data_IF_883046416363
#
_entry.id   IF_883046416363
#
_cell.length_a   1.000
_cell.length_b   1.000
_cell.length_c   1.000
_cell.angle_alpha   90.00
_cell.angle_beta   90.00
_cell.angle_gamma   90.00
#
_symmetry.space_group_name_H-M   'P 1'
#
loop_
_entity.id
_entity.type
_entity.pdbx_description
1 polymer ?
#
# COMPACT_ATOMS: atom_id res chain seq x y z
N UNK A 1 14.35 9.89 22.92
CA UNK A 1 13.90 9.87 21.54
C UNK A 1 12.76 9.92 21.64
N UNK A 2 11.87 10.32 20.71
CA UNK A 2 10.18 10.71 20.60
C UNK A 2 9.91 9.06 19.95
N UNK A 3 9.22 8.38 21.12
CA UNK A 3 8.55 6.97 20.09
C UNK A 3 7.51 7.24 19.06
N UNK A 4 7.30 8.34 19.00
CA UNK A 4 6.26 8.45 17.58
C UNK A 4 6.89 8.37 16.73
N UNK A 5 7.77 9.52 16.71
CA UNK A 5 9.02 9.26 15.30
C UNK A 5 10.00 7.75 15.23
N UNK A 6 9.88 7.29 16.03
CA UNK A 6 10.53 6.40 15.65
C UNK A 6 9.48 5.04 15.06
N UNK A 7 8.37 4.75 15.94
CA UNK A 7 7.37 4.46 15.14
C UNK A 7 6.93 4.54 13.83
N UNK A 8 6.91 6.17 13.41
CA UNK A 8 7.32 6.21 11.74
C UNK A 8 8.07 6.24 11.03
N UNK A 9 9.02 6.38 11.33
CA UNK A 9 10.42 5.11 10.59
C UNK A 9 9.70 4.06 10.46
N UNK A 10 9.81 3.30 11.51
CA UNK A 10 9.58 1.86 11.05
C UNK A 10 8.66 1.27 10.16
N UNK A 11 7.80 2.49 10.17
CA UNK A 11 6.69 2.32 9.28
C UNK A 11 7.24 2.70 7.61
N UNK A 12 8.09 3.79 7.37
CA UNK A 12 8.18 4.21 6.13
C UNK A 12 9.80 4.03 5.63
N UNK A 13 10.75 3.06 6.54
CA UNK A 13 11.53 3.25 6.08
C UNK A 13 12.01 1.51 5.09
N UNK A 14 12.62 2.16 4.02
CA UNK A 14 12.41 1.17 2.42
C UNK A 14 13.23 0.20 2.64
N UNK A 15 12.45 -1.14 2.71
CA UNK A 15 12.76 -2.12 2.89
C UNK A 15 13.97 -3.20 2.32
N UNK A 16 15.13 -3.18 2.95
CA UNK A 16 15.91 -3.88 2.13
C UNK A 16 16.60 -4.61 1.29
N UNK A 17 15.20 -6.13 1.18
CA UNK A 17 15.53 -7.22 0.69
C UNK A 17 14.55 -7.11 -0.20
N UNK A 18 13.61 -6.02 -1.20
CA UNK A 18 12.21 -5.58 -1.93
C UNK A 18 13.12 -5.69 -3.28
N UNK A 19 13.11 -6.71 -4.09
CA UNK A 19 13.33 -6.05 -5.35
C UNK A 19 11.99 -4.87 -5.20
N UNK A 20 12.20 -3.65 -6.20
CA UNK A 20 11.43 -2.97 -6.49
C UNK A 20 11.66 -1.82 -7.53
N UNK A 21 10.78 -1.71 -8.76
CA UNK A 21 11.24 -1.17 -9.96
C UNK A 21 11.84 0.23 -9.15
N UNK A 22 12.38 1.00 -10.57
CA UNK A 22 12.43 2.96 -10.14
C UNK A 22 11.07 3.43 -9.97
N UNK A 23 11.57 4.54 -8.81
CA UNK A 23 10.17 5.08 -8.44
C UNK A 23 10.86 6.36 -9.76
N UNK A 24 9.38 6.55 -10.27
CA UNK A 24 9.27 7.57 -11.30
C UNK A 24 7.85 8.21 -11.03
N UNK A 25 8.11 9.61 -11.78
CA UNK A 25 6.46 10.18 -11.64
C UNK A 25 5.81 9.68 -12.72
N UNK A 26 4.63 9.66 -12.17
CA UNK A 26 3.50 9.32 -12.97
C UNK A 26 3.05 9.88 -14.17
N UNK A 27 2.92 11.05 -14.04
CA UNK A 27 2.78 12.32 -14.78
C UNK A 27 2.91 13.90 -15.02
N UNK A 28 4.11 14.48 -15.49
CA UNK A 28 4.60 15.57 -15.27
C UNK A 28 3.80 16.60 -15.67
N UNK A 29 2.35 16.70 -16.66
CA UNK A 29 1.26 16.94 -16.82
C UNK A 29 -0.01 17.50 -16.16
N UNK A 30 0.11 16.59 -14.15
CA UNK A 30 -0.51 16.86 -13.91
C UNK A 30 -0.22 18.60 -13.42
N UNK A 31 -1.80 19.01 -12.67
CA UNK A 31 -1.70 20.69 -11.96
C UNK A 31 -0.97 20.54 -10.98
N UNK A 32 -0.24 19.60 -10.11
CA UNK A 32 0.92 19.95 -9.41
C UNK A 32 2.51 20.17 -9.52
N UNK A 33 2.36 19.51 -11.18
CA UNK A 33 3.66 19.46 -12.30
C UNK A 33 3.65 20.99 -12.40
N UNK A 34 2.84 21.73 -12.99
CA UNK A 34 3.03 22.20 -13.72
C UNK A 34 2.70 24.00 -13.15
N UNK A 35 2.99 23.59 -11.46
CA UNK A 35 2.52 24.94 -10.26
C UNK A 35 3.71 26.03 -10.23
N UNK A 36 3.43 27.04 -10.63
CA UNK A 36 4.54 27.86 -10.47
C UNK A 36 4.13 28.70 -9.09
N UNK A 37 5.03 28.64 -8.32
CA UNK A 37 4.66 29.85 -6.72
C UNK A 37 4.57 30.73 -6.78
N UNK A 38 3.55 31.77 -6.81
CA UNK A 38 3.27 33.04 -6.73
C UNK A 38 3.46 34.14 -5.43
N UNK A 39 3.69 33.40 -4.15
CA UNK A 39 4.04 33.79 -2.86
C UNK A 39 5.84 33.48 -2.85
N UNK A 40 6.10 34.32 -2.23
CA UNK A 40 7.61 33.86 -1.39
C UNK A 40 7.56 32.68 -0.30
N UNK A 41 6.62 32.73 0.13
CA UNK A 41 6.48 31.51 0.83
C UNK A 41 6.19 30.06 0.32
N UNK A 42 5.22 30.26 -0.80
CA UNK A 42 5.53 28.73 -1.65
C UNK A 42 6.50 28.71 -1.99
N UNK A 43 7.39 29.76 -2.24
CA UNK A 43 8.49 29.27 -3.07
C UNK A 43 9.48 28.63 -2.43
N UNK A 44 9.18 29.36 -0.98
CA UNK A 44 10.44 28.44 -0.21
C UNK A 44 9.83 27.79 -0.02
N UNK A 45 8.52 26.88 0.03
CA UNK A 45 8.36 25.70 0.39
C UNK A 45 9.05 24.26 -0.82
N UNK A 46 8.63 25.05 -1.99
CA UNK A 46 9.05 24.21 -2.88
C UNK A 46 10.63 24.22 -3.18
N UNK A 47 11.28 25.37 -3.05
CA UNK A 47 12.60 25.55 -3.07
C UNK A 47 13.58 24.33 -2.05
N UNK A 48 12.93 24.17 -0.86
CA UNK A 48 13.07 22.98 0.32
C UNK A 48 13.38 21.86 0.13
N UNK A 49 12.74 21.55 -1.17
CA UNK A 49 12.79 20.02 -1.92
C UNK A 49 13.28 19.57 -2.91
N UNK A 50 13.49 20.83 -3.40
CA UNK A 50 13.92 20.74 -5.19
C UNK A 50 15.71 21.19 -5.54
N UNK A 51 16.43 22.05 -4.92
CA UNK A 51 17.26 22.54 -5.60
C UNK A 51 18.06 24.12 -4.39
N UNK A 52 19.26 23.94 -4.06
CA UNK A 52 19.55 24.84 -3.75
C UNK A 52 20.79 25.25 -4.43
N UNK A 53 20.08 26.70 -4.90
CA UNK A 53 20.89 27.95 -5.94
C UNK A 53 20.55 27.66 -7.31
N UNK A 54 19.50 27.60 -7.82
CA UNK A 54 19.16 27.68 -9.25
C UNK A 54 17.90 28.36 -9.37
N UNK A 55 17.46 29.62 -9.91
CA UNK A 55 16.27 30.42 -10.60
C UNK A 55 15.28 29.53 -11.21
N UNK A 56 15.49 28.35 -11.76
CA UNK A 56 14.50 27.77 -12.63
C UNK A 56 13.63 26.56 -12.14
N UNK A 57 12.72 26.66 -11.45
CA UNK A 57 11.51 25.75 -11.31
C UNK A 57 11.64 24.67 -11.78
N UNK A 58 12.19 23.65 -11.55
CA UNK A 58 11.60 21.96 -12.07
C UNK A 58 10.32 21.45 -11.85
N UNK A 59 9.67 21.24 -13.01
CA UNK A 59 8.11 20.49 -12.44
C UNK A 59 8.71 19.33 -11.22
N UNK A 60 8.11 19.83 -10.27
CA UNK A 60 8.07 18.39 -9.42
C UNK A 60 6.65 17.46 -9.90
N UNK A 61 6.73 16.36 -9.91
CA UNK A 61 5.35 15.13 -9.61
C UNK A 61 5.36 15.61 -8.24
N UNK A 62 4.08 15.82 -8.17
CA UNK A 62 2.97 15.45 -7.10
C UNK A 62 2.44 14.17 -6.81
N UNK A 63 2.79 13.27 -8.07
CA UNK A 63 2.57 11.68 -7.60
C UNK A 63 3.31 10.82 -8.30
N UNK A 64 3.73 10.12 -7.47
CA UNK A 64 5.05 8.74 -7.69
C UNK A 64 4.22 7.76 -7.72
N UNK A 65 4.93 6.57 -8.24
CA UNK A 65 4.52 5.24 -8.40
C UNK A 65 5.99 4.01 -8.58
N UNK A 66 5.42 3.29 -7.81
CA UNK A 66 6.64 2.21 -8.45
C UNK A 66 6.18 0.83 -7.96
N UNK A 67 6.20 -0.03 -8.65
CA UNK A 67 5.52 -1.46 -8.95
C UNK A 67 6.92 -2.48 -8.24
N UNK A 68 6.06 -3.26 -7.35
CA UNK A 68 6.85 -4.05 -6.61
C UNK A 68 6.40 -5.32 -6.80
N UNK A 69 7.67 -6.44 -6.68
CA UNK A 69 7.24 -7.85 -6.73
C UNK A 69 8.19 -8.78 -5.64
N UNK A 70 7.42 -9.53 -4.93
CA UNK A 70 8.53 -9.87 -3.76
C UNK A 70 7.11 -11.48 -3.71
N UNK A 71 7.85 -12.56 -3.49
CA UNK A 71 7.48 -13.85 -3.03
C UNK A 71 5.97 -14.08 -3.63
N UNK A 72 5.61 -14.38 -5.15
CA UNK A 72 4.48 -14.35 -5.70
C UNK A 72 3.94 -13.18 -5.61
N UNK A 73 3.68 -11.99 -5.38
CA UNK A 73 2.86 -11.00 -4.95
C UNK A 73 3.72 -9.94 -6.38
N UNK A 74 2.73 -9.32 -6.46
CA UNK A 74 2.85 -8.17 -7.77
C UNK A 74 1.78 -7.36 -7.30
N UNK A 75 2.20 -5.62 -7.56
CA UNK A 75 1.38 -4.95 -6.62
C UNK A 75 2.12 -3.35 -6.91
N UNK A 76 1.06 -2.23 -7.15
CA UNK A 76 1.83 -1.28 -6.95
C UNK A 76 1.67 0.11 -5.89
N UNK A 77 3.04 0.65 -5.74
CA UNK A 77 2.52 1.97 -4.45
C UNK A 77 2.48 3.28 -5.20
N UNK A 78 1.70 3.89 -4.80
CA UNK A 78 1.62 5.86 -5.63
C UNK A 78 1.80 6.12 -4.37
N UNK A 79 2.31 6.79 -4.26
CA UNK A 79 2.46 8.05 -3.14
C UNK A 79 2.21 9.69 -3.64
N UNK A 80 1.68 10.44 -3.30
CA UNK A 80 1.52 11.35 -3.16
C UNK A 80 1.67 12.64 -2.15
N UNK A 81 2.35 13.82 -2.43
CA UNK A 81 2.80 14.40 -0.98
C UNK A 81 1.96 15.89 -1.64
N UNK A 82 1.20 16.41 -0.42
CA UNK A 82 0.38 17.89 -0.21
C UNK A 82 2.18 18.90 0.03
N UNK A 83 3.22 19.34 -0.80
CA UNK A 83 4.10 20.05 -0.69
C UNK A 83 3.13 21.50 -0.86
N UNK A 84 1.87 21.77 -1.53
CA UNK A 84 1.02 22.65 -2.05
C UNK A 84 -0.70 22.23 -1.61
N UNK A 85 -1.46 22.54 -1.31
CA UNK A 85 -2.31 21.73 -1.31
C UNK A 85 -3.27 21.34 -2.53
N UNK A 86 -3.35 20.22 -2.88
CA UNK A 86 -3.60 19.51 -4.13
C UNK A 86 -5.14 19.10 -3.62
N UNK A 87 -5.80 19.08 -5.16
CA UNK A 87 -7.38 19.18 -5.54
C UNK A 87 -7.27 17.58 -5.63
N UNK A 88 -8.78 16.60 -5.80
CA UNK A 88 -8.82 15.48 -5.87
C UNK A 88 -8.11 15.49 -7.21
N UNK A 89 -7.90 14.08 -7.84
CA UNK A 89 -7.39 13.94 -9.32
C UNK A 89 -7.99 12.22 -9.26
N UNK A 90 -8.04 11.77 -10.85
CA UNK A 90 -8.39 10.99 -11.27
C UNK A 90 -7.33 10.26 -12.27
N UNK A 91 -6.76 9.85 -11.54
CA UNK A 91 -5.64 8.74 -12.61
C UNK A 91 -6.02 7.84 -13.59
N UNK A 92 -6.00 7.66 -14.38
CA UNK A 92 -6.14 6.30 -15.64
C UNK A 92 -5.03 5.48 -14.88
N UNK A 93 -5.70 4.43 -15.20
CA UNK A 93 -5.12 2.95 -14.59
C UNK A 93 -3.29 2.80 -15.96
N UNK A 94 -3.81 3.61 -16.78
CA UNK A 94 -2.74 3.21 -17.83
C UNK A 94 -1.26 4.11 -17.44
N UNK A 95 -1.60 5.40 -17.10
CA UNK A 95 -0.90 5.94 -16.43
C UNK A 95 0.39 5.73 -15.60
N UNK A 96 -0.26 4.13 -14.60
CA UNK A 96 0.48 3.86 -13.93
C UNK A 96 0.91 2.06 -14.23
N UNK A 97 1.25 2.12 -15.76
CA UNK A 97 1.54 0.84 -16.74
C UNK A 97 0.16 0.05 -16.09
N UNK A 98 -0.53 -0.09 -15.54
CA UNK A 98 -1.45 -1.16 -15.23
C UNK A 98 -2.68 -1.62 -16.18
N UNK A 99 -2.92 -2.33 -15.92
CA UNK A 99 -4.16 -2.86 -17.06
C UNK A 99 -5.31 -2.46 -16.93
N UNK A 100 -6.37 -0.98 -17.17
CA UNK A 100 -7.62 -0.47 -16.80
C UNK A 100 -8.63 -1.48 -17.39
N UNK A 101 -8.36 -2.78 -17.50
CA UNK A 101 -9.83 -3.58 -17.98
C UNK A 101 -9.77 -4.37 -16.94
N UNK A 102 -9.01 -4.31 -15.48
CA UNK A 102 -8.73 -5.33 -14.65
C UNK A 102 -9.04 -4.96 -13.37
N UNK A 103 -9.61 -5.46 -11.88
CA UNK A 103 -9.68 -5.20 -11.26
C UNK A 103 -9.13 -5.07 -10.07
N UNK A 104 -8.80 -4.00 -9.58
CA UNK A 104 -7.83 -4.00 -8.21
C UNK A 104 -8.26 -3.74 -7.05
N UNK A 105 -7.93 -4.05 -6.23
CA UNK A 105 -8.17 -3.00 -4.57
C UNK A 105 -7.23 -2.04 -4.55
N UNK A 106 -7.39 -0.69 -3.92
CA UNK A 106 -6.76 0.52 -3.58
C UNK A 106 -6.87 0.11 -2.27
N UNK A 107 -5.55 0.49 -1.65
CA UNK A 107 -5.53 0.65 -0.04
C UNK A 107 -4.47 1.67 0.66
N UNK A 108 -5.72 2.69 1.11
CA UNK A 108 -4.83 3.96 1.99
C UNK A 108 -4.23 3.62 2.78
N UNK A 109 -2.80 3.75 2.99
CA UNK A 109 -1.84 2.83 4.25
C UNK A 109 -2.30 4.08 5.48
N UNK A 110 -2.30 5.28 5.39
CA UNK A 110 -2.80 6.12 6.56
C UNK A 110 -3.82 6.09 6.95
N UNK A 111 -4.89 6.13 5.98
CA UNK A 111 -6.27 5.90 6.60
C UNK A 111 -6.94 4.54 6.54
N UNK A 112 -6.10 3.63 6.75
CA UNK A 112 -6.18 1.91 6.70
C UNK A 112 -7.97 1.68 5.87
N UNK A 113 -8.01 2.34 4.90
CA UNK A 113 -9.13 1.88 3.76
C UNK A 113 -8.99 1.67 2.40
N UNK A 114 -9.77 0.47 2.29
CA UNK A 114 -9.69 -0.39 1.05
C UNK A 114 -10.99 0.11 0.57
N UNK A 115 -10.45 0.38 -1.23
CA UNK A 115 -11.85 0.23 -2.21
C UNK A 115 -11.84 -0.26 -3.02
N UNK A 116 -12.37 -0.81 -3.86
CA UNK A 116 -12.41 -1.23 -5.95
C UNK A 116 -12.27 -0.36 -6.51
N UNK A 117 -11.20 -0.46 -7.61
CA UNK A 117 -10.82 0.11 -8.95
C UNK A 117 -11.23 -0.79 -9.87
N UNK A 118 -11.29 0.22 -11.20
CA UNK A 118 -11.79 -0.34 -12.77
C UNK A 118 -11.23 1.08 -13.32
N UNK A 119 -10.40 0.61 -13.96
CA UNK A 119 -9.94 1.74 -15.30
C UNK A 119 -8.71 3.33 -14.75
N UNK A 120 -9.76 3.68 -13.67
CA UNK A 120 -9.29 4.94 -13.07
C UNK A 120 -9.00 4.76 -11.78
N UNK A 121 -8.23 5.80 -11.12
CA UNK A 121 -7.66 5.31 -9.18
C UNK A 121 -8.69 6.91 -9.39
N UNK A 122 -9.13 6.83 -8.23
CA UNK A 122 -9.77 8.43 -7.47
C UNK A 122 -8.90 8.98 -6.28
N UNK A 123 -7.98 9.53 -6.26
CA UNK A 123 -7.65 10.11 -5.19
C UNK A 123 -7.77 11.53 -4.91
N UNK A 124 -7.77 11.75 -3.21
CA UNK A 124 -8.43 12.66 -2.31
C UNK A 124 -7.96 13.82 -2.44
N UNK A 125 -8.54 14.84 -2.30
CA UNK A 125 -7.81 15.93 -1.84
C UNK A 125 -6.83 16.01 -0.66
N UNK A 126 -5.65 16.78 -0.86
CA UNK A 126 -4.71 16.63 0.42
C UNK A 126 -4.11 18.55 1.13
N UNK A 127 -4.30 18.36 2.45
CA UNK A 127 -3.75 19.64 2.52
C UNK A 127 -2.28 19.81 2.45
N UNK A 128 -1.73 21.15 2.97
CA UNK A 128 -0.59 21.59 2.87
C UNK A 128 0.04 20.49 3.93
N UNK A 129 1.61 19.94 3.80
CA UNK A 129 1.99 19.10 4.68
C UNK A 129 1.23 17.36 4.50
N UNK A 130 0.22 16.93 3.62
CA UNK A 130 -0.30 15.95 4.06
C UNK A 130 0.32 14.84 3.09
N UNK A 131 0.57 13.62 3.12
CA UNK A 131 0.99 12.74 2.14
C UNK A 131 -0.23 11.14 1.98
N UNK A 132 -0.78 11.05 0.89
CA UNK A 132 -1.36 10.01 0.68
C UNK A 132 -0.55 8.87 0.17
N UNK A 133 -0.48 7.49 0.37
CA UNK A 133 0.37 6.80 -0.16
C UNK A 133 -1.30 5.12 -0.15
N UNK A 134 -0.86 5.16 -1.67
CA UNK A 134 -2.02 4.68 -1.56
C UNK A 134 -1.26 2.70 -2.49
N UNK A 135 -1.66 1.23 -2.16
CA UNK A 135 -1.12 0.20 -2.84
C UNK A 135 -2.83 0.21 -3.93
N UNK A 136 -1.92 -0.43 -4.81
CA UNK A 136 -3.03 -1.39 -6.02
C UNK A 136 -2.52 -2.65 -6.20
N UNK A 137 -3.71 -3.53 -5.85
CA UNK A 137 -3.53 -5.26 -5.85
C UNK A 137 -4.82 -5.47 -6.70
N UNK A 138 -3.73 -6.08 -7.71
CA UNK A 138 -4.50 -7.05 -8.74
C UNK A 138 -5.40 -8.26 -8.25
N UNK A 139 -6.68 -8.04 -8.32
CA UNK A 139 -7.75 -9.07 -7.95
C UNK A 139 -8.81 -9.80 -8.82
N UNK A 140 -8.24 -9.40 -10.08
CA UNK A 140 -8.89 -10.09 -11.08
C UNK A 140 -8.38 -12.07 -10.80
N UNK A 141 -9.33 -12.72 -11.08
CA UNK A 141 -9.10 -13.94 -11.31
C UNK A 141 -8.65 -14.45 -9.94
N UNK A 142 -8.40 -13.67 -8.61
CA UNK A 142 -8.25 -13.61 -7.23
C UNK A 142 -9.29 -14.65 -6.11
N UNK A 143 -8.98 -15.56 -5.54
CA UNK A 143 -9.78 -16.01 -4.37
C UNK A 143 -9.83 -15.09 -3.25
N UNK A 144 -8.20 -14.81 -2.89
CA UNK A 144 -7.84 -13.92 -2.28
C UNK A 144 -6.44 -13.19 -2.38
N UNK A 145 -6.25 -12.21 -1.61
CA UNK A 145 -5.27 -11.29 -2.32
C UNK A 145 -4.64 -10.42 -0.85
N UNK A 146 -3.21 -10.38 -0.42
CA UNK A 146 -3.36 -9.05 0.27
C UNK A 146 -3.41 -8.17 -0.46
N UNK A 147 -3.98 -6.95 0.44
CA UNK A 147 -4.40 -5.21 0.07
C UNK A 147 -3.48 -4.59 0.59
N UNK A 148 -3.14 -4.97 2.09
CA UNK A 148 -2.59 -3.58 3.12
C UNK A 148 -2.48 -4.55 4.25
N UNK A 149 -1.47 -3.55 5.07
CA UNK A 149 -1.19 -3.60 6.01
C UNK A 149 -1.37 -2.41 7.14
N UNK A 150 -1.17 -2.40 8.76
CA UNK A 150 -1.26 -0.92 9.28
C UNK A 150 0.30 -1.02 9.85
N UNK A 151 1.43 -2.51 9.05
CA UNK A 151 2.91 -1.99 9.27
C UNK A 151 3.87 -1.59 8.48
N UNK A 152 3.38 -1.99 6.93
CA UNK A 152 4.67 -0.81 6.13
C UNK A 152 3.57 -0.37 5.43
N UNK A 153 4.05 1.10 4.61
CA UNK A 153 3.60 2.01 3.60
C UNK A 153 4.10 0.66 2.55
N UNK A 154 4.93 0.02 2.27
CA UNK A 154 5.17 -0.67 0.95
C UNK A 154 3.75 -1.92 1.16
N UNK A 155 3.05 -2.08 1.45
CA UNK A 155 1.60 -3.17 1.65
C UNK A 155 2.40 -4.53 2.52
N UNK A 156 3.31 -3.82 3.65
CA UNK A 156 3.87 -5.04 4.04
C UNK A 156 4.76 -5.99 3.27
N UNK A 157 5.83 -4.68 2.69
CA UNK A 157 7.04 -5.74 1.86
C UNK A 157 8.21 -6.35 2.84
N UNK A 158 7.75 -5.66 4.54
CA UNK A 158 9.18 -6.11 5.39
C UNK A 158 8.55 -7.67 5.94
N UNK A 159 7.73 -7.36 6.29
CA UNK A 159 6.92 -8.45 6.71
C UNK A 159 6.67 -10.00 6.06
N UNK A 160 6.05 -9.60 4.59
CA UNK A 160 5.35 -10.37 4.40
C UNK A 160 6.70 -11.44 3.40
N UNK A 161 6.80 -12.50 3.72
CA UNK A 161 8.01 -13.24 2.49
C UNK A 161 7.50 -13.52 1.35
N UNK A 162 6.04 -14.55 1.65
CA UNK A 162 5.99 -14.54 -0.03
C UNK A 162 4.18 -15.19 0.23
N UNK A 163 3.08 -14.62 -0.90
CA UNK A 163 2.08 -15.31 -0.98
C UNK A 163 1.21 -16.02 -1.92
N UNK A 164 0.81 -16.72 -1.72
CA UNK A 164 0.41 -18.31 -3.06
C UNK A 164 -0.82 -18.51 -2.31
N UNK A 165 -1.74 -18.89 -3.69
CA UNK A 165 -2.87 -20.18 -3.81
C UNK A 165 -2.51 -21.29 -4.68
N UNK A 166 -3.13 -22.39 -3.54
CA UNK A 166 -2.57 -23.69 -4.35
C UNK A 166 -3.77 -24.38 -4.38
N UNK A 167 -4.28 -24.90 -6.01
CA UNK A 167 -5.65 -25.49 -5.60
C UNK A 167 -4.76 -27.48 -4.90
N UNK A 168 -5.86 -27.84 -4.39
CA UNK A 168 -6.19 -29.17 -3.44
C UNK A 168 -7.04 -29.91 -4.19
N UNK A 169 -7.26 -31.36 -3.60
CA UNK A 169 -8.03 -31.75 -3.66
C UNK A 169 -9.28 -31.83 -2.68
N UNK A 170 -8.99 -30.33 -1.64
CA UNK A 170 -9.99 -30.30 -1.02
C UNK A 170 -10.76 -29.04 -1.00
N UNK A 171 -9.88 -28.66 -2.39
CA UNK A 171 -10.40 -27.01 -2.63
C UNK A 171 -9.16 -26.01 -2.53
N UNK A 172 -9.32 -24.79 -2.71
CA UNK A 172 -8.19 -23.28 -3.05
C UNK A 172 -7.97 -23.51 -1.47
N UNK A 173 -6.49 -23.24 -0.92
CA UNK A 173 -5.60 -22.94 0.05
C UNK A 173 -5.22 -21.82 -0.11
N UNK A 174 -5.10 -20.46 0.27
CA UNK A 174 -4.30 -19.77 0.29
C UNK A 174 -3.49 -19.46 1.61
N UNK A 175 -2.28 -18.88 1.30
CA UNK A 175 -1.23 -19.05 2.29
C UNK A 175 -0.52 -17.78 1.88
N UNK A 176 0.21 -17.46 3.26
CA UNK A 176 1.06 -16.19 3.44
C UNK A 176 2.00 -16.36 4.52
N UNK A 177 3.13 -16.28 4.15
CA UNK A 177 4.17 -16.77 4.95
C UNK A 177 4.44 -15.37 5.18
N UNK A 178 5.09 -15.18 6.57
CA UNK A 178 5.33 -14.14 7.44
C UNK A 178 6.86 -14.57 8.19
N UNK A 179 7.18 -13.02 8.27
CA UNK A 179 8.26 -12.73 9.05
C UNK A 179 8.38 -11.50 10.12
N UNK A 180 8.65 -11.40 11.18
CA UNK A 180 8.25 -11.00 12.56
C UNK A 180 9.39 -10.89 13.59
N UNK A 181 8.95 -10.13 14.90
CA UNK A 181 9.38 -10.50 16.24
C UNK A 181 8.44 -10.96 16.95
N UNK A 182 8.75 -11.50 18.31
CA UNK A 182 7.82 -11.76 19.30
C UNK A 182 7.19 -10.25 19.56
N UNK A 183 5.94 -10.44 20.04
CA UNK A 183 4.58 -9.54 20.12
C UNK A 183 4.46 -8.33 19.18
N UNK A 184 4.63 -8.42 18.06
CA UNK A 184 4.70 -7.30 16.85
C UNK A 184 3.35 -7.75 16.66
N UNK A 185 2.44 -6.57 16.85
CA UNK A 185 1.14 -6.92 16.35
C UNK A 185 0.62 -5.89 15.09
N UNK A 186 0.16 -7.09 14.04
CA UNK A 186 -0.10 -6.32 13.36
C UNK A 186 -1.49 -6.91 12.24
N UNK A 187 -1.95 -5.93 11.47
CA UNK A 187 -2.92 -5.94 11.20
C UNK A 187 -2.99 -5.86 9.44
N UNK A 188 -3.56 -6.86 8.85
CA UNK A 188 -3.43 -7.31 7.76
C UNK A 188 -4.90 -7.27 7.12
N UNK A 189 -4.90 -6.53 5.86
CA UNK A 189 -6.08 -6.47 4.86
C UNK A 189 -6.28 -7.50 3.61
N UNK A 190 -7.22 -8.24 3.67
CA UNK A 190 -7.29 -8.98 2.42
C UNK A 190 -8.24 -8.84 1.66
N UNK A 191 -8.48 -8.89 0.41
CA UNK A 191 -9.55 -9.26 -0.46
C UNK A 191 -9.89 -10.30 -0.05
N UNK A 192 -10.87 -11.39 0.11
CA UNK A 192 -11.46 -12.16 -0.14
C UNK A 192 -12.80 -12.22 -0.76
N UNK A 193 -12.60 -13.16 -1.82
CA UNK A 193 -14.13 -13.38 -2.34
C UNK A 193 -15.38 -13.84 -1.25
N UNK A 194 -16.39 -13.49 -1.34
CA UNK A 194 -17.30 -13.42 -0.39
C UNK A 194 -16.55 -13.37 1.29
N UNK A 195 -15.74 -12.77 1.51
CA UNK A 195 -15.44 -12.41 2.84
C UNK A 195 -16.23 -12.91 4.16
N UNK A 196 -17.86 -12.06 4.21
CA UNK A 196 -18.64 -12.01 4.92
C UNK A 196 -18.83 -13.77 4.99
N UNK A 197 -18.47 -14.72 4.76
CA UNK A 197 -19.01 -16.37 5.11
C UNK A 197 -17.68 -17.02 5.17
N UNK A 198 -16.54 -16.50 5.70
CA UNK A 198 -15.11 -16.34 6.42
C UNK A 198 -15.54 -16.68 7.68
N UNK A 199 -15.57 -17.62 8.44
CA UNK A 199 -15.43 -18.10 9.83
C UNK A 199 -13.71 -18.20 10.27
N UNK A 200 -13.86 -17.87 11.60
CA UNK A 200 -12.36 -18.15 11.91
C UNK A 200 -11.21 -19.88 11.88
N UNK A 201 -12.69 -20.76 12.04
CA UNK A 201 -12.37 -22.21 12.08
C UNK A 201 -12.04 -22.32 10.73
N UNK A 202 -11.93 -21.80 9.45
CA UNK A 202 -11.17 -21.60 8.19
C UNK A 202 -9.61 -21.23 8.54
N UNK A 203 -9.59 -20.69 9.46
CA UNK A 203 -8.15 -19.70 9.00
C UNK A 203 -7.04 -20.23 10.11
N UNK A 204 -6.33 -20.77 9.72
CA UNK A 204 -5.40 -21.99 10.19
C UNK A 204 -3.42 -20.88 10.06
N UNK A 205 -3.48 -20.19 11.69
CA UNK A 205 -2.17 -19.88 11.84
C UNK A 205 -1.03 -20.76 12.61
N UNK A 206 0.32 -19.93 12.59
CA UNK A 206 1.27 -20.72 12.77
C UNK A 206 2.32 -19.81 13.53
N UNK A 207 3.48 -19.88 14.44
CA UNK A 207 3.77 -18.83 14.86
C UNK A 207 3.31 -17.00 14.85
N UNK A 208 1.90 -17.53 14.92
CA UNK A 208 1.16 -16.34 14.80
C UNK A 208 0.12 -16.65 16.15
N UNK A 209 -0.25 -15.54 16.89
CA UNK A 209 -1.91 -15.62 17.77
C UNK A 209 -2.60 -14.74 16.61
N UNK A 210 -4.10 -15.53 16.47
CA UNK A 210 -4.96 -14.33 15.99
C UNK A 210 -6.10 -13.41 16.98
N UNK A 211 -5.66 -12.32 17.02
CA UNK A 211 -6.06 -11.87 18.02
C UNK A 211 -7.39 -11.53 17.86
N UNK A 212 -8.24 -10.78 16.32
CA UNK A 212 -9.11 -10.23 16.13
C UNK A 212 -9.67 -10.81 14.24
N UNK A 213 -10.76 -10.92 13.86
CA UNK A 213 -11.56 -11.55 12.64
C UNK A 213 -12.21 -10.13 12.89
N UNK A 214 -12.16 -9.47 11.47
CA UNK A 214 -13.54 -8.55 11.05
C UNK A 214 -13.71 -8.90 9.70
N UNK A 215 -14.95 -8.98 9.21
CA UNK A 215 -15.43 -9.73 7.84
C UNK A 215 -16.13 -8.86 7.37
N UNK A 216 -15.90 -7.65 6.34
CA UNK A 216 -17.15 -7.24 5.31
C UNK A 216 -17.18 -7.73 4.10
N UNK A 217 -18.15 -7.42 3.17
CA UNK A 217 -18.55 -8.12 1.84
C UNK A 217 -17.28 -8.77 1.63
N UNK A 218 -16.44 -8.10 1.30
CA UNK A 218 -15.25 -8.42 0.74
C UNK A 218 -14.03 -8.17 1.28
N UNK A 219 -13.95 -7.79 1.88
CA UNK A 219 -12.66 -7.08 2.62
C UNK A 219 -12.26 -8.58 4.36
N UNK A 220 -11.07 -8.89 4.82
CA UNK A 220 -11.18 -9.51 6.03
C UNK A 220 -10.09 -8.94 6.39
N UNK A 221 -10.21 -8.59 7.47
CA UNK A 221 -9.21 -7.83 8.59
C UNK A 221 -8.91 -8.75 9.51
N UNK A 222 -7.13 -8.97 9.92
CA UNK A 222 -6.81 -10.17 10.52
C UNK A 222 -5.83 -9.49 11.36
N UNK A 223 -6.46 -8.91 12.71
CA UNK A 223 -5.39 -8.65 13.64
C UNK A 223 -4.22 -9.83 14.47
N UNK A 224 -3.07 -9.50 14.26
CA UNK A 224 -2.36 -11.08 14.96
C UNK A 224 -1.31 -10.43 15.76
N UNK A 225 -0.59 -10.94 16.42
CA UNK A 225 0.35 -11.31 17.37
C UNK A 225 1.25 -12.29 16.66
N UNK A 226 2.52 -11.42 16.51
CA UNK A 226 3.53 -12.86 16.68
C UNK A 226 4.35 -13.16 17.56
N UNK A 227 4.60 -14.68 17.82
CA UNK A 227 4.85 -15.52 18.78
C UNK A 227 6.24 -16.12 18.29
N UNK A 228 6.09 -16.44 17.07
CA UNK A 228 8.15 -16.17 16.54
C UNK A 228 8.34 -15.65 15.40
N UNK A 229 9.27 -15.66 15.26
CA UNK A 229 9.89 -15.00 14.05
C UNK A 229 9.13 -14.97 12.96
N UNK A 230 8.72 -16.51 12.43
CA UNK A 230 8.67 -17.19 11.41
C UNK A 230 6.87 -17.62 11.40
N UNK A 231 6.01 -17.30 10.72
CA UNK A 231 4.74 -17.36 10.86
C UNK A 231 4.27 -18.03 9.38
N UNK A 232 3.40 -18.16 9.31
CA UNK A 232 2.17 -18.72 8.29
C UNK A 232 0.92 -18.58 8.84
N UNK A 233 0.00 -18.05 8.14
CA UNK A 233 -1.51 -17.82 7.88
C UNK A 233 -1.92 -18.35 6.49
N UNK A 234 -2.74 -19.80 7.07
CA UNK A 234 -3.53 -20.44 5.88
C UNK A 234 -5.03 -19.89 5.87
N UNK A 235 -5.56 -19.99 4.62
CA UNK A 235 -7.43 -19.99 4.51
C UNK A 235 -7.41 -21.23 3.57
N UNK A 236 -8.76 -21.76 3.43
CA UNK A 236 -9.04 -22.82 3.20
C UNK A 236 -10.49 -22.39 2.46
#
# INVERSE_FOLDING_TARGET
YDLERIELMKKTMPPLEVHSGEIGPVDYSTPACTYIPKTKSEKEACYSIAHEGKDELYPMGSLWSIHMEQGGRNWCVIQRCGVIPLSKIDVPLENLSLDPSRNYYAFDFWKQQAWKQTGILNLHELELGDCQVVTLTDITDKYVALIGSNRHVSCDAVSVVSECTTDTQRGRVYRLALKGFEELCVTYTLYVEKAAEITREVIHAHGIQIVSVQAYTDILQLTVVFEKKEAVLEMN
#
